data_IF_618368585170
#
_entry.id   IF_618368585170
#
_cell.length_a   1.000
_cell.length_b   1.000
_cell.length_c   1.000
_cell.angle_alpha   90.00
_cell.angle_beta   90.00
_cell.angle_gamma   90.00
#
_symmetry.space_group_name_H-M   'P 1'
#
loop_
_entity.id
_entity.type
_entity.pdbx_description
1 polymer ?
#
# COMPACT_ATOMS: atom_id res chain seq x y z
N UNK A 1 -3.11 7.03 6.86
CA UNK A 1 -2.67 8.64 5.66
C UNK A 1 -3.39 9.43 6.66
N UNK A 2 -2.86 11.14 6.52
CA UNK A 2 -3.39 12.32 7.16
C UNK A 2 -4.66 12.49 7.05
N UNK A 3 -5.69 12.75 7.56
CA UNK A 3 -7.31 13.19 7.31
C UNK A 3 -7.23 14.66 6.14
N UNK A 4 -8.29 14.63 5.69
CA UNK A 4 -8.17 15.15 4.80
C UNK A 4 -9.71 15.68 4.19
N UNK A 5 -9.83 16.62 3.77
CA UNK A 5 -11.09 17.74 3.37
C UNK A 5 -11.82 16.36 2.19
N UNK A 6 -13.04 16.51 3.00
CA UNK A 6 -14.37 15.38 2.19
C UNK A 6 -13.60 14.09 2.10
N UNK A 7 -12.98 13.60 3.31
CA UNK A 7 -12.56 12.22 3.43
C UNK A 7 -11.75 11.83 2.09
N UNK A 8 -10.86 12.48 1.07
CA UNK A 8 -9.77 12.18 0.06
C UNK A 8 -9.21 11.48 0.58
N UNK A 9 -8.51 11.38 1.84
CA UNK A 9 -7.64 10.42 1.96
C UNK A 9 -8.34 9.34 1.88
N UNK A 10 -9.45 8.73 1.90
CA UNK A 10 -9.73 7.07 2.42
C UNK A 10 -9.88 6.80 0.18
N UNK A 11 -9.93 7.70 -0.34
CA UNK A 11 -9.65 7.55 -2.01
C UNK A 11 -8.11 6.87 -2.62
N UNK A 12 -7.24 7.69 -1.43
CA UNK A 12 -6.13 7.30 -1.52
C UNK A 12 -5.43 6.07 -1.26
N UNK A 13 -6.14 5.40 0.17
CA UNK A 13 -6.04 4.37 1.14
C UNK A 13 -6.49 3.47 0.07
N UNK A 14 -7.41 3.61 -0.72
CA UNK A 14 -8.13 2.39 -1.26
C UNK A 14 -7.57 1.95 -2.51
N UNK A 15 -7.08 2.85 -3.04
CA UNK A 15 -6.13 3.07 -4.18
C UNK A 15 -4.55 1.83 -4.24
N UNK A 16 -4.34 2.69 -2.79
CA UNK A 16 -3.21 2.00 -2.44
C UNK A 16 -3.44 0.41 -2.03
N UNK A 17 -4.24 -0.32 -1.23
CA UNK A 17 -4.49 -0.92 -0.33
C UNK A 17 -4.69 -1.96 -1.78
N UNK A 18 -5.56 -1.57 -3.16
CA UNK A 18 -5.71 -2.56 -4.63
C UNK A 18 -4.51 -3.09 -4.98
N UNK A 19 -3.69 -1.46 -5.27
CA UNK A 19 -2.21 -2.20 -5.75
C UNK A 19 -1.55 -3.07 -4.81
N UNK A 20 -1.40 -2.94 -3.35
CA UNK A 20 -0.58 -3.46 -2.82
C UNK A 20 -0.57 -4.92 -2.41
N UNK A 21 -2.00 -5.19 -2.57
CA UNK A 21 -2.85 -6.31 -2.08
C UNK A 21 -2.97 -7.36 -3.31
N UNK A 22 -2.75 -6.58 -4.64
CA UNK A 22 -2.47 -7.23 -5.81
C UNK A 22 -1.79 -8.99 -5.20
N UNK A 23 -2.56 -10.28 -5.50
CA UNK A 23 -1.72 -11.20 -6.02
C UNK A 23 -1.28 -12.41 -4.34
N UNK A 24 -2.20 -11.24 -3.35
CA UNK A 24 -2.01 -12.03 -1.88
C UNK A 24 -3.38 -12.90 -2.28
N UNK A 25 -3.67 -13.85 -0.80
CA UNK A 25 -4.70 -14.53 -0.85
C UNK A 25 -5.84 -13.61 -0.26
N UNK A 26 -7.05 -14.16 -0.48
CA UNK A 26 -8.30 -13.22 -0.25
C UNK A 26 -7.85 -12.99 1.45
N UNK A 27 -8.07 -14.17 1.63
CA UNK A 27 -8.14 -13.86 3.55
C UNK A 27 -6.71 -12.91 3.92
N UNK A 28 -5.54 -13.11 3.50
CA UNK A 28 -4.92 -12.05 3.75
C UNK A 28 -5.20 -10.29 3.08
N UNK A 29 -5.45 -10.57 2.26
CA UNK A 29 -6.08 -8.92 1.69
C UNK A 29 -6.93 -8.28 2.35
N UNK A 30 -7.93 -8.99 3.14
CA UNK A 30 -8.92 -8.75 3.63
C UNK A 30 -7.96 -8.41 5.30
N UNK A 31 -7.48 -8.94 5.84
CA UNK A 31 -6.62 -9.01 6.78
C UNK A 31 -5.58 -7.83 6.90
N UNK A 32 -4.84 -7.23 5.50
CA UNK A 32 -4.26 -5.90 5.34
C UNK A 32 -5.12 -4.78 5.58
N UNK A 33 -6.11 -4.82 4.74
CA UNK A 33 -7.84 -4.30 4.13
C UNK A 33 -8.22 -3.61 5.84
N UNK A 34 -8.34 -4.48 6.36
CA UNK A 34 -9.49 -4.08 7.65
C UNK A 34 -8.26 -3.57 8.72
N UNK A 35 -6.75 -3.71 8.76
CA UNK A 35 -6.42 -3.63 9.30
C UNK A 35 -5.83 -1.96 9.60
N UNK A 36 -5.67 -1.61 8.41
CA UNK A 36 -5.26 -0.13 7.75
C UNK A 36 -6.90 0.58 7.53
N UNK A 37 -8.03 0.13 7.56
CA UNK A 37 -9.44 1.14 7.71
C UNK A 37 -9.35 1.17 9.12
N UNK A 38 -9.02 0.43 10.38
CA UNK A 38 -9.22 0.81 11.93
C UNK A 38 -8.31 1.48 12.08
N UNK A 39 -7.23 1.42 11.23
CA UNK A 39 -6.33 2.36 11.62
C UNK A 39 -6.29 3.75 11.17
N UNK A 40 -7.10 3.89 10.02
CA UNK A 40 -7.59 5.31 9.36
C UNK A 40 -9.24 5.77 9.94
N UNK A 41 -9.23 5.37 11.14
CA UNK A 41 -10.82 5.43 11.53
C UNK A 41 -11.81 4.73 11.60
N UNK A 42 -11.72 3.34 10.49
CA UNK A 42 -12.81 2.95 10.60
C UNK A 42 -12.76 1.54 11.63
N UNK A 43 -13.41 1.84 12.58
CA UNK A 43 -13.25 0.65 13.40
C UNK A 43 -12.13 0.85 14.85
N UNK A 44 -11.96 0.13 15.44
CA UNK A 44 -11.14 -0.39 16.77
C UNK A 44 -9.72 -1.31 16.11
N UNK A 45 -8.38 -0.77 15.79
CA UNK A 45 -7.23 -1.45 16.02
C UNK A 45 -7.40 -2.74 16.58
N UNK A 46 -8.06 -3.07 17.90
CA UNK A 46 -7.77 -4.22 18.58
C UNK A 46 -8.58 -5.36 18.06
N UNK A 47 -9.39 -5.18 17.25
CA UNK A 47 -10.47 -5.92 16.55
C UNK A 47 -9.67 -6.72 15.38
N UNK A 48 -8.69 -5.87 14.84
CA UNK A 48 -8.04 -6.42 13.54
C UNK A 48 -6.84 -7.29 13.77
N UNK A 49 -5.79 -6.33 15.05
CA UNK A 49 -4.68 -6.62 15.34
C UNK A 49 -3.95 -8.18 15.60
N UNK A 50 -4.72 -9.11 16.08
CA UNK A 50 -4.47 -10.19 16.67
C UNK A 50 -4.51 -11.43 14.95
N UNK A 51 -5.46 -10.99 14.27
CA UNK A 51 -5.48 -11.44 12.72
C UNK A 51 -4.25 -11.13 11.93
N UNK A 52 -4.25 -10.12 11.85
CA UNK A 52 -3.03 -9.07 11.04
C UNK A 52 -1.05 -9.82 11.83
N UNK A 53 -1.35 -10.07 12.87
CA UNK A 53 -0.19 -10.56 13.98
C UNK A 53 0.06 -11.87 13.34
N UNK A 54 -1.16 -12.57 12.91
CA UNK A 54 -0.95 -14.20 12.62
C UNK A 54 -0.53 -14.67 11.09
N UNK A 55 -0.43 -13.48 10.35
CA UNK A 55 0.23 -13.38 9.16
C UNK A 55 1.66 -12.42 9.19
N UNK A 56 1.95 -12.04 10.28
CA UNK A 56 3.10 -11.20 10.18
C UNK A 56 4.58 -11.79 9.05
N UNK A 57 4.70 -13.09 8.97
CA UNK A 57 5.75 -13.82 8.48
C UNK A 57 5.64 -13.48 6.78
N UNK A 58 4.37 -13.94 6.27
CA UNK A 58 3.52 -14.08 4.62
C UNK A 58 3.84 -12.50 4.42
N UNK A 59 3.88 -11.37 5.08
CA UNK A 59 3.53 -10.08 4.98
C UNK A 59 4.62 -9.57 4.55
N UNK A 60 5.76 -9.91 5.90
CA UNK A 60 7.13 -9.75 5.34
C UNK A 60 7.55 -10.27 4.47
N UNK A 61 7.09 -11.83 3.85
CA UNK A 61 7.52 -11.55 2.14
C UNK A 61 6.60 -11.11 1.32
N UNK A 62 5.67 -10.75 1.56
CA UNK A 62 5.27 -9.83 1.02
C UNK A 62 5.75 -8.47 0.47
N UNK A 63 5.80 -7.77 1.68
CA UNK A 63 6.41 -6.75 1.32
C UNK A 63 7.80 -6.72 0.20
N UNK A 64 8.60 -7.72 0.72
CA UNK A 64 10.01 -7.93 0.16
C UNK A 64 9.25 -8.11 -1.58
N UNK A 65 8.47 -8.70 -2.32
CA UNK A 65 8.12 -9.03 -3.23
C UNK A 65 7.53 -7.62 -3.79
N UNK A 66 6.74 -6.91 -3.00
CA UNK A 66 6.41 -5.48 -3.36
C UNK A 66 7.69 -4.72 -3.55
N UNK A 67 8.98 -4.84 -2.72
CA UNK A 67 10.28 -3.87 -3.18
C UNK A 67 10.62 -4.12 -4.69
N UNK A 68 10.84 -5.51 -4.58
CA UNK A 68 10.91 -6.15 -6.25
C UNK A 68 10.88 -5.42 -7.33
N UNK A 69 8.98 -5.61 -7.07
CA UNK A 69 8.22 -5.33 -8.01
C UNK A 69 8.02 -3.59 -8.31
N UNK A 70 8.66 -3.06 -7.22
CA UNK A 70 8.54 -1.29 -8.11
C UNK A 70 10.32 -1.28 -8.23
N UNK A 71 11.17 -2.07 -7.57
CA UNK A 71 12.21 -1.40 -8.25
C UNK A 71 12.69 -1.34 -9.55
N UNK A 72 12.32 -2.26 -10.75
CA UNK A 72 12.38 -1.88 -12.50
C UNK A 72 11.85 -0.57 -12.80
N UNK A 73 10.94 0.07 -11.64
CA UNK A 73 10.25 1.43 -12.08
C UNK A 73 11.35 2.52 -11.84
N UNK A 74 12.65 2.07 -10.92
CA UNK A 74 13.67 3.25 -10.68
C UNK A 74 13.28 4.34 -9.65
N UNK A 75 14.03 4.84 -9.54
CA UNK A 75 13.55 6.17 -8.79
C UNK A 75 13.01 7.72 -9.23
N UNK A 76 12.50 8.59 -8.16
CA UNK A 76 11.55 9.18 -8.94
C UNK A 76 13.07 10.87 -10.04
N UNK A 77 13.78 10.88 -9.18
CA UNK A 77 14.88 11.80 -9.56
C UNK A 77 15.19 11.14 -11.01
N UNK A 78 15.85 9.94 -11.16
CA UNK A 78 16.46 9.47 -12.48
C UNK A 78 15.33 9.48 -13.61
N UNK A 79 13.81 8.93 -13.25
CA UNK A 79 12.82 9.16 -13.89
C UNK A 79 12.80 10.59 -14.30
N UNK A 80 12.73 11.68 -13.46
CA UNK A 80 12.09 13.07 -13.94
C UNK A 80 13.37 13.68 -14.72
N UNK A 81 14.66 13.16 -14.63
CA UNK A 81 15.95 13.68 -15.72
C UNK A 81 15.46 13.48 -17.04
N UNK A 82 15.24 11.83 -16.88
CA UNK A 82 14.88 10.86 -18.15
C UNK A 82 13.41 12.06 -19.02
N UNK A 83 12.78 12.42 -18.30
CA UNK A 83 11.25 13.26 -18.63
C UNK A 83 11.95 14.44 -19.37
N UNK A 84 12.41 15.48 -18.60
CA UNK A 84 13.22 16.24 -18.71
C UNK A 84 13.92 16.76 -20.40
N UNK A 85 14.29 15.40 -20.87
CA UNK A 85 15.40 15.45 -21.99
C UNK A 85 14.87 15.00 -22.84
N UNK A 86 13.75 13.88 -23.18
CA UNK A 86 12.90 14.00 -23.97
C UNK A 86 11.82 15.10 -24.61
N UNK A 87 12.03 16.38 -23.89
CA UNK A 87 11.17 17.36 -24.21
C UNK A 87 12.44 18.17 -25.21
N UNK A 88 13.73 17.55 -24.94
CA UNK A 88 14.82 18.62 -26.10
C UNK A 88 15.44 17.76 -27.10
N UNK A 89 13.80 17.42 -28.17
CA UNK A 89 13.96 16.93 -29.38
C UNK A 89 12.94 17.56 -30.32
#
# INVERSE_FOLDING_TARGET
IYPQAEESHRIKLEAFLNLYTEGMSPDMSATVSSLWHAWNGDGQIINTWPTFATQLITLTQHGKKWIRQLHPIGDLVSNLVKFSRKDQI
#
